data_IF_355352564730
#
_entry.id   IF_355352564730
#
_cell.length_a   1.000
_cell.length_b   1.000
_cell.length_c   1.000
_cell.angle_alpha   90.00
_cell.angle_beta   90.00
_cell.angle_gamma   90.00
#
_symmetry.space_group_name_H-M   'P 1'
#
loop_
_entity.id
_entity.type
_entity.pdbx_description
1 polymer ?
#
# COMPACT_ATOMS: atom_id res chain seq x y z
N UNK A 1 12.17 -18.35 4.85
CA UNK A 1 11.86 -16.85 5.45
C UNK A 1 10.51 -16.36 4.80
N UNK A 2 9.78 -15.84 6.13
CA UNK A 2 8.43 -15.65 5.43
C UNK A 2 8.55 -13.84 5.07
N UNK A 3 7.78 -13.89 3.79
CA UNK A 3 7.35 -12.58 2.98
C UNK A 3 6.71 -11.64 4.06
N UNK A 4 6.90 -10.33 3.41
CA UNK A 4 6.10 -9.35 4.12
C UNK A 4 4.27 -9.94 4.36
N UNK A 5 4.71 -10.36 2.77
CA UNK A 5 2.26 -10.41 2.98
C UNK A 5 2.63 -11.48 3.65
N UNK A 6 2.94 -12.70 3.90
CA UNK A 6 2.53 -14.04 5.03
C UNK A 6 2.81 -13.49 6.44
N UNK A 7 3.49 -12.53 6.56
CA UNK A 7 3.65 -11.53 7.98
C UNK A 7 2.23 -10.92 8.61
N UNK A 8 1.82 -9.81 6.87
CA UNK A 8 0.99 -9.60 6.95
C UNK A 8 -0.40 -10.39 7.72
N UNK A 9 -0.46 -12.08 6.92
CA UNK A 9 -1.70 -12.40 7.34
C UNK A 9 -1.88 -13.54 8.99
N UNK A 10 -0.80 -13.80 8.84
CA UNK A 10 0.05 -14.08 10.41
C UNK A 10 -0.76 -13.13 11.47
N UNK A 11 -0.72 -12.01 11.16
CA UNK A 11 -0.81 -10.54 12.39
C UNK A 11 -2.36 -10.41 11.98
N UNK A 12 -2.67 -10.32 10.81
CA UNK A 12 -4.05 -10.60 10.86
C UNK A 12 -5.10 -11.37 11.89
N UNK A 13 -4.43 -12.56 11.69
CA UNK A 13 -5.24 -13.92 12.57
C UNK A 13 -5.24 -13.33 13.77
N UNK A 14 -4.00 -13.16 14.19
CA UNK A 14 -3.66 -12.75 15.38
C UNK A 14 -4.58 -11.95 16.19
N UNK A 15 -4.77 -10.62 15.54
CA UNK A 15 -5.36 -9.52 16.06
C UNK A 15 -6.94 -10.33 15.47
N UNK A 16 -7.64 -10.64 14.64
CA UNK A 16 -8.96 -11.74 15.29
C UNK A 16 -9.61 -12.29 15.96
N UNK A 17 -8.27 -12.89 16.85
CA UNK A 17 -8.52 -13.50 18.12
C UNK A 17 -8.42 -13.04 19.10
N UNK A 18 -8.45 -11.41 18.95
CA UNK A 18 -8.42 -10.74 20.50
C UNK A 18 -9.88 -10.22 20.78
N UNK A 19 -10.35 -10.51 21.56
CA UNK A 19 -11.42 -9.81 22.57
C UNK A 19 -11.80 -8.25 22.49
N UNK A 20 -12.41 -7.59 21.98
CA UNK A 20 -12.72 -5.88 22.01
C UNK A 20 -13.47 -5.56 23.55
N UNK A 21 -13.49 -6.74 23.94
CA UNK A 21 -14.36 -6.41 25.49
C UNK A 21 -13.54 -6.22 26.66
N UNK A 22 -12.16 -6.40 26.36
CA UNK A 22 -11.49 -6.33 27.89
C UNK A 22 -10.07 -5.62 27.58
N UNK A 23 -10.13 -4.57 28.05
CA UNK A 23 -8.94 -3.36 28.14
C UNK A 23 -7.62 -3.93 27.35
N UNK A 24 -7.06 -4.93 28.08
CA UNK A 24 -5.91 -5.97 27.78
C UNK A 24 -5.64 -6.35 26.98
N UNK A 25 -6.91 -6.67 26.30
CA UNK A 25 -6.58 -7.76 24.56
C UNK A 25 -6.42 -6.64 23.07
N UNK A 26 -7.44 -5.43 24.08
CA UNK A 26 -7.48 -4.04 23.01
C UNK A 26 -6.06 -3.50 23.16
N UNK A 27 -5.25 -3.65 23.91
CA UNK A 27 -3.96 -3.15 24.42
C UNK A 27 -2.98 -4.17 22.86
N UNK A 28 -3.09 -5.45 23.54
CA UNK A 28 -2.82 -6.50 22.36
C UNK A 28 -3.07 -6.41 20.91
N UNK A 29 -4.23 -6.14 21.09
CA UNK A 29 -4.61 -5.82 19.37
C UNK A 29 -4.11 -4.17 18.48
N UNK A 30 -3.69 -3.35 19.49
CA UNK A 30 -3.17 -2.19 19.39
C UNK A 30 -2.13 -2.59 18.59
N UNK A 31 -0.81 -3.07 19.85
CA UNK A 31 0.86 -3.43 19.02
C UNK A 31 0.85 -3.91 18.24
N UNK A 32 -0.37 -5.38 17.41
CA UNK A 32 -0.14 -6.13 16.84
C UNK A 32 -0.45 -4.84 15.08
N UNK A 33 -1.66 -4.31 15.10
CA UNK A 33 -2.00 -2.85 14.29
C UNK A 33 -0.45 -2.42 14.13
N UNK A 34 -0.01 -2.22 15.28
CA UNK A 34 1.27 -1.03 14.74
C UNK A 34 2.34 -1.98 14.04
N UNK A 35 2.35 -3.24 13.97
CA UNK A 35 3.06 -4.06 13.70
C UNK A 35 2.71 -3.74 12.13
N UNK A 36 1.34 -4.29 12.02
CA UNK A 36 0.85 -4.44 10.60
C UNK A 36 1.33 -3.01 9.84
N UNK A 37 1.04 -1.81 10.40
CA UNK A 37 1.22 -0.26 9.67
C UNK A 37 2.52 -0.66 9.65
N UNK A 38 3.74 -0.94 10.47
CA UNK A 38 4.94 -0.69 9.99
C UNK A 38 5.53 -1.85 8.27
N UNK A 39 4.75 -2.63 8.53
CA UNK A 39 4.46 -3.88 6.87
C UNK A 39 3.86 -3.07 5.51
N UNK A 40 2.91 -2.49 5.95
CA UNK A 40 1.96 -1.61 5.30
C UNK A 40 2.66 -0.53 4.47
N UNK A 41 3.37 0.43 5.44
CA UNK A 41 3.71 1.22 4.87
C UNK A 41 5.53 0.84 3.84
N UNK A 42 6.42 0.01 4.49
CA UNK A 42 7.18 -0.46 3.49
C UNK A 42 6.60 -0.81 2.50
N UNK A 43 5.46 -2.31 2.40
CA UNK A 43 5.42 -2.46 0.96
C UNK A 43 4.52 -1.03 -0.23
N UNK A 44 3.95 -0.26 0.61
CA UNK A 44 3.30 1.10 -0.10
C UNK A 44 4.32 1.98 -0.72
N UNK A 45 5.98 1.90 0.33
CA UNK A 45 6.76 2.49 -0.11
C UNK A 45 7.31 2.21 -1.12
N UNK A 46 7.97 0.62 -0.87
CA UNK A 46 8.21 0.05 -2.28
C UNK A 46 7.61 0.04 -3.55
N UNK A 47 6.17 -0.03 -3.46
CA UNK A 47 5.21 0.07 -4.72
C UNK A 47 5.38 1.23 -5.35
N UNK A 48 5.25 2.34 -4.68
CA UNK A 48 5.35 3.45 -5.09
C UNK A 48 6.44 3.64 -5.41
N UNK A 49 7.99 3.35 -5.07
CA UNK A 49 9.29 3.47 -5.84
C UNK A 49 9.38 2.49 -7.41
N UNK A 50 8.22 1.51 -7.21
CA UNK A 50 8.31 0.29 -8.91
C UNK A 50 7.36 0.94 -9.96
N UNK A 51 6.30 1.73 -9.02
CA UNK A 51 5.62 2.95 -10.07
C UNK A 51 6.03 4.13 -10.54
N UNK A 52 7.42 5.03 -10.06
CA UNK A 52 7.44 5.71 -10.52
C UNK A 52 9.00 5.24 -11.28
N UNK A 53 9.82 4.04 -11.35
CA UNK A 53 10.67 3.79 -11.85
C UNK A 53 10.00 3.25 -13.40
N UNK A 54 8.67 2.63 -13.27
CA UNK A 54 7.94 2.42 -14.44
C UNK A 54 7.78 4.00 -15.43
N UNK A 55 7.08 4.60 -14.75
CA UNK A 55 7.55 5.92 -14.93
C UNK A 55 7.87 6.57 -15.94
N UNK A 56 9.31 6.65 -15.29
CA UNK A 56 10.76 6.72 -16.05
C UNK A 56 10.65 6.27 -17.23
N UNK A 57 10.74 4.52 -17.11
CA UNK A 57 11.30 3.91 -18.20
C UNK A 57 10.18 4.31 -19.39
N UNK A 58 8.92 4.54 -18.97
CA UNK A 58 8.05 4.76 -20.18
C UNK A 58 9.01 6.00 -20.84
N UNK A 59 8.83 7.10 -20.20
CA UNK A 59 9.30 8.11 -21.09
C UNK A 59 10.00 8.43 -21.22
N UNK A 60 11.27 7.66 -20.81
CA UNK A 60 12.57 7.26 -21.65
C UNK A 60 12.53 6.58 -22.62
N UNK A 61 11.60 5.56 -22.81
CA UNK A 61 11.47 4.86 -24.12
C UNK A 61 10.84 5.40 -25.20
N UNK A 62 10.02 6.45 -24.74
CA UNK A 62 9.12 7.53 -26.30
C UNK A 62 10.21 7.98 -25.94
N UNK A 63 10.83 8.44 -25.69
CA UNK A 63 12.07 9.69 -25.78
C UNK A 63 13.27 9.16 -26.60
N UNK A 64 13.59 7.62 -26.57
CA UNK A 64 14.32 7.10 -27.49
C UNK A 64 13.63 6.82 -28.75
N UNK A 65 12.40 6.44 -28.76
CA UNK A 65 12.22 5.83 -29.95
C UNK A 65 12.11 7.50 -31.31
N UNK A 66 11.55 8.63 -30.67
CA UNK A 66 11.43 9.87 -30.74
C UNK A 66 13.31 9.96 -31.72
N UNK A 67 13.91 10.29 -30.58
CA UNK A 67 15.53 10.14 -30.88
C UNK A 67 16.17 9.49 -32.41
N UNK A 68 15.61 8.14 -32.41
CA UNK A 68 16.22 7.19 -32.47
C UNK A 68 15.45 7.25 -34.18
N UNK A 69 14.19 7.70 -34.54
CA UNK A 69 13.64 7.51 -36.14
C UNK A 69 13.04 9.30 -36.14
N UNK A 70 14.10 10.07 -36.41
CA UNK A 70 13.57 11.59 -36.46
C UNK A 70 12.58 11.81 -38.22
N UNK A 71 12.91 10.27 -39.00
CA UNK A 71 11.75 10.64 -40.29
C UNK A 71 10.64 9.87 -39.65
N UNK A 72 9.36 10.24 -40.64
CA UNK A 72 8.12 9.96 -40.64
C UNK A 72 7.28 10.88 -40.14
N UNK A 73 5.73 10.76 -40.90
CA UNK A 73 5.00 11.86 -40.13
C UNK A 73 5.01 11.46 -38.22
N UNK A 74 4.36 12.71 -37.62
CA UNK A 74 4.12 12.29 -36.09
C UNK A 74 3.30 11.52 -35.77
N UNK A 75 2.21 11.06 -36.45
CA UNK A 75 1.11 9.57 -36.25
C UNK A 75 1.96 8.60 -36.40
N UNK A 76 2.59 8.17 -36.84
CA UNK A 76 3.97 7.17 -37.18
C UNK A 76 4.93 6.78 -36.08
N UNK A 77 5.57 8.25 -35.62
CA UNK A 77 6.03 8.28 -34.59
C UNK A 77 5.42 7.83 -33.45
N UNK A 78 4.66 8.13 -33.42
CA UNK A 78 3.66 8.58 -31.84
C UNK A 78 3.36 6.85 -32.16
N UNK A 79 3.09 6.66 -33.12
CA UNK A 79 2.70 4.82 -33.15
C UNK A 79 3.74 3.84 -32.57
N UNK A 80 4.52 4.24 -33.02
CA UNK A 80 6.14 3.52 -32.65
C UNK A 80 6.40 3.66 -31.30
N UNK A 81 6.11 4.93 -30.60
CA UNK A 81 6.19 4.92 -29.67
C UNK A 81 5.86 4.68 -28.19
N UNK A 82 4.43 4.60 -28.68
CA UNK A 82 3.37 3.51 -28.03
C UNK A 82 3.64 1.86 -27.98
N UNK A 83 3.52 1.46 -29.20
CA UNK A 83 4.30 0.57 -29.07
C UNK A 83 5.46 -0.09 -28.25
N UNK A 84 6.80 0.76 -28.48
CA UNK A 84 7.78 0.17 -28.12
C UNK A 84 7.09 0.80 -26.03
N UNK A 85 6.16 1.23 -25.56
CA UNK A 85 5.87 1.75 -23.84
C UNK A 85 4.89 0.84 -23.49
N UNK A 86 4.04 0.00 -24.45
CA UNK A 86 3.03 -0.84 -24.01
C UNK A 86 3.26 -1.44 -22.71
N UNK A 87 4.81 -1.94 -23.24
CA UNK A 87 5.07 -2.97 -21.37
C UNK A 87 5.32 -2.47 -20.05
N UNK A 88 6.10 -0.95 -20.32
CA UNK A 88 5.90 0.22 -19.39
C UNK A 88 4.88 0.25 -19.00
N UNK A 89 3.77 0.60 -20.12
CA UNK A 89 2.62 1.47 -19.31
C UNK A 89 1.77 -0.06 -18.34
N UNK A 90 2.03 -1.14 -19.07
CA UNK A 90 1.55 -2.22 -18.51
C UNK A 90 2.07 -2.02 -16.82
N UNK A 91 3.32 -2.38 -16.40
CA UNK A 91 4.13 -1.77 -15.23
C UNK A 91 4.11 -1.13 -14.61
N UNK A 92 3.45 0.30 -15.07
CA UNK A 92 2.90 1.69 -14.36
C UNK A 92 1.73 1.08 -13.59
N UNK A 93 0.97 0.76 -14.43
CA UNK A 93 -0.31 0.55 -14.12
C UNK A 93 -0.77 -0.13 -13.06
N UNK A 94 0.08 -1.64 -13.03
CA UNK A 94 0.09 -2.56 -12.06
C UNK A 94 0.83 -2.09 -10.69
N UNK A 95 1.76 -1.16 -10.79
CA UNK A 95 2.23 -0.59 -9.33
C UNK A 95 1.41 0.35 -8.83
N UNK A 96 1.00 1.26 -9.73
CA UNK A 96 -0.11 2.05 -9.16
C UNK A 96 -0.85 1.86 -8.60
N UNK A 97 -1.89 0.46 -9.29
CA UNK A 97 -2.75 -0.45 -8.25
C UNK A 97 -2.04 -0.77 -6.87
N UNK A 98 -0.78 -1.44 -7.31
CA UNK A 98 -0.51 -1.81 -5.61
C UNK A 98 -0.26 -1.19 -4.90
N UNK A 99 0.12 0.22 -5.19
CA UNK A 99 0.34 1.36 -4.62
C UNK A 99 -1.35 2.12 -3.76
N UNK A 100 -1.61 1.72 -4.14
CA UNK A 100 -3.13 2.39 -4.10
C UNK A 100 -4.07 1.55 -3.32
N UNK A 101 -3.81 0.11 -3.38
CA UNK A 101 -4.39 -1.04 -2.27
C UNK A 101 -3.67 -0.81 -0.96
N UNK A 102 -2.20 -0.91 -1.16
CA UNK A 102 -1.17 -0.97 0.10
C UNK A 102 -2.05 0.74 0.95
N UNK A 103 -1.60 1.79 0.64
CA UNK A 103 -2.34 2.93 1.29
C UNK A 103 -3.66 2.77 1.81
N UNK A 104 -4.85 2.07 0.70
CA UNK A 104 -5.68 2.39 1.48
C UNK A 104 -5.93 1.23 2.69
N UNK A 105 -4.92 0.01 2.55
CA UNK A 105 -5.30 -1.11 3.60
C UNK A 105 -4.39 0.24 4.65
N UNK A 106 -3.53 0.66 4.78
CA UNK A 106 -2.50 1.58 5.80
C UNK A 106 -3.98 2.59 6.28
N UNK A 107 -4.26 2.96 5.22
CA UNK A 107 -5.73 4.33 6.29
C UNK A 107 -6.79 3.31 6.95
N UNK A 108 -6.86 2.18 6.40
CA UNK A 108 -8.19 1.48 7.53
C UNK A 108 -7.61 0.94 8.67
N UNK A 109 -6.24 0.60 8.54
CA UNK A 109 -5.77 0.14 10.14
C UNK A 109 -5.54 1.31 11.08
N UNK A 110 -5.20 2.50 10.31
CA UNK A 110 -5.06 3.60 11.23
C UNK A 110 -6.46 3.97 11.80
N UNK A 111 -7.77 3.93 10.50
CA UNK A 111 -8.88 3.88 11.54
C UNK A 111 -9.34 3.22 12.36
N UNK A 112 -8.78 1.75 12.34
CA UNK A 112 -9.15 0.86 13.05
C UNK A 112 -8.83 1.13 14.60
N UNK A 113 -6.99 1.64 14.75
CA UNK A 113 -6.37 2.34 16.09
C UNK A 113 -7.20 3.01 16.59
N UNK A 114 -7.43 3.93 15.71
CA UNK A 114 -8.36 5.01 16.31
C UNK A 114 -9.65 4.42 17.55
N UNK A 115 -10.19 3.85 16.52
CA UNK A 115 -11.35 2.86 17.27
C UNK A 115 -11.14 2.00 18.26
N UNK A 116 -10.63 1.02 18.22
CA UNK A 116 -9.65 0.59 19.40
C UNK A 116 -9.36 1.39 20.36
N UNK A 117 -8.70 2.50 20.12
CA UNK A 117 -7.94 3.50 21.09
C UNK A 117 -9.89 4.34 22.12
N UNK A 118 -10.59 4.93 21.47
CA UNK A 118 -12.10 5.42 21.75
C UNK A 118 -12.74 3.85 22.70
N UNK A 119 -12.23 3.04 22.01
CA UNK A 119 -13.07 1.99 22.64
C UNK A 119 -12.01 1.59 24.17
N UNK A 120 -10.85 1.26 24.06
CA UNK A 120 -10.29 1.35 25.24
C UNK A 120 -10.48 2.48 26.81
N UNK A 121 -10.48 3.64 26.36
CA UNK A 121 -10.98 4.84 27.17
C UNK A 121 -12.61 4.30 27.42
N UNK A 122 -13.29 4.44 26.85
CA UNK A 122 -14.78 3.90 27.73
C UNK A 122 -14.57 2.57 28.24
N UNK A 123 -14.19 1.55 28.09
CA UNK A 123 -14.06 0.33 29.29
C UNK A 123 -13.11 0.74 30.22
N UNK A 124 -12.03 1.59 30.37
CA UNK A 124 -11.10 2.22 30.64
C UNK A 124 -12.17 2.76 31.87
N UNK A 125 -12.19 4.02 31.61
CA UNK A 125 -13.59 4.83 32.40
C UNK A 125 -14.72 4.69 32.85
N UNK A 126 -14.98 3.46 32.57
CA UNK A 126 -16.61 2.34 33.30
C UNK A 126 -16.03 1.16 34.21
N UNK A 127 -14.93 1.08 33.70
CA UNK A 127 -13.93 0.22 34.92
C UNK A 127 -13.45 1.26 36.46
N UNK A 128 -13.48 2.21 36.28
CA UNK A 128 -12.74 3.30 36.94
C UNK A 128 -14.36 3.66 38.09
N UNK A 129 -15.37 2.96 37.67
CA UNK A 129 -16.68 3.47 38.31
C UNK A 129 -17.02 4.81 38.17
N UNK A 130 -17.18 5.30 37.08
CA UNK A 130 -17.50 6.29 36.53
C UNK A 130 -18.88 5.91 35.82
N UNK A 131 -19.54 6.11 36.72
CA UNK A 131 -21.27 5.68 36.47
C UNK A 131 -21.21 5.06 34.57
#
# INVERSE_FOLDING_TARGET
MMSKIDDLKRLYSQASKLDEEYPKQIIDKLSIYGQILEILGNLWAAATLDWKLAEAKRRETIANVYSLDPQGSNKDREMKAEMAAAKWRQEEAKYEAETQRFKNAYTSVLEQIQILKKRYEHLVNVSKGGV
#
